data_IF_435300378857
#
_entry.id   IF_435300378857
#
_cell.length_a   1.000
_cell.length_b   1.000
_cell.length_c   1.000
_cell.angle_alpha   90.00
_cell.angle_beta   90.00
_cell.angle_gamma   90.00
#
_symmetry.space_group_name_H-M   'P 1'
#
loop_
_entity.id
_entity.type
_entity.pdbx_description
1 polymer ?
#
# COMPACT_ATOMS: atom_id res chain seq x y z
N UNK A 1 -18.80 -36.11 19.81
CA UNK A 1 -17.92 -35.66 20.86
C UNK A 1 -16.93 -36.22 20.46
N UNK A 2 -16.11 -34.83 21.50
CA UNK A 2 -14.38 -34.54 21.24
C UNK A 2 -14.51 -33.51 19.93
N UNK A 3 -14.62 -32.25 20.25
CA UNK A 3 -14.09 -31.17 20.84
C UNK A 3 -12.79 -31.17 20.68
N UNK A 4 -12.22 -29.86 19.79
CA UNK A 4 -10.90 -29.48 19.26
C UNK A 4 -10.87 -28.62 20.71
N UNK A 5 -9.69 -29.20 21.26
CA UNK A 5 -9.21 -27.95 22.80
C UNK A 5 -8.10 -27.41 21.87
N UNK A 6 -8.76 -25.78 21.12
CA UNK A 6 -8.06 -24.54 21.49
C UNK A 6 -7.73 -24.49 23.07
N UNK A 7 -6.42 -25.19 23.22
CA UNK A 7 -6.21 -24.61 24.78
C UNK A 7 -5.74 -23.34 24.75
N UNK A 8 -6.21 -22.33 25.02
CA UNK A 8 -6.28 -20.65 25.22
C UNK A 8 -4.45 -20.91 25.59
N UNK A 9 -3.76 -20.08 25.74
CA UNK A 9 -2.21 -19.81 25.99
C UNK A 9 -2.84 -19.78 27.36
N UNK A 10 -2.05 -20.37 28.24
CA UNK A 10 -2.18 -19.36 29.93
C UNK A 10 -1.93 -18.12 30.47
N UNK A 11 -3.55 -17.72 30.34
CA UNK A 11 -2.97 -16.45 30.87
C UNK A 11 -3.76 -14.93 29.66
N UNK A 12 -4.14 -15.73 28.69
CA UNK A 12 -4.82 -14.89 27.30
C UNK A 12 -6.44 -15.23 27.84
N UNK A 13 -7.03 -14.15 27.47
CA UNK A 13 -8.28 -13.85 27.87
C UNK A 13 -9.37 -14.47 26.62
N UNK A 14 -9.98 -15.60 27.09
CA UNK A 14 -11.11 -16.08 25.84
C UNK A 14 -11.60 -15.46 25.44
N UNK A 15 -12.24 -13.95 25.78
CA UNK A 15 -13.11 -13.27 24.93
C UNK A 15 -12.42 -12.13 23.77
N UNK A 16 -11.56 -11.66 24.48
CA UNK A 16 -10.39 -10.29 23.97
C UNK A 16 -9.46 -10.84 23.33
N UNK A 17 -8.64 -11.93 23.85
CA UNK A 17 -7.30 -12.63 23.63
C UNK A 17 -6.52 -11.65 23.96
N UNK A 18 -6.46 -10.77 24.95
CA UNK A 18 -5.17 -10.06 25.58
C UNK A 18 -4.71 -10.80 26.57
N UNK A 19 -3.31 -10.69 27.02
CA UNK A 19 -2.30 -11.72 27.32
C UNK A 19 -1.90 -11.27 28.06
N UNK A 20 -2.49 -9.91 28.67
CA UNK A 20 -1.43 -9.35 29.64
C UNK A 20 -1.48 -9.13 31.11
N UNK A 21 -3.32 -10.20 31.57
CA UNK A 21 -3.57 -9.91 32.24
C UNK A 21 -4.89 -8.53 32.69
N UNK A 22 -5.06 -7.74 31.86
CA UNK A 22 -5.97 -6.73 32.11
C UNK A 22 -7.05 -6.67 32.69
N UNK A 23 -7.62 -7.76 32.11
CA UNK A 23 -8.74 -8.00 31.89
C UNK A 23 -9.84 -8.30 32.81
N UNK A 24 -9.02 -8.59 34.23
CA UNK A 24 -9.84 -8.25 35.90
C UNK A 24 -11.13 -7.14 36.11
N UNK A 25 -10.33 -6.00 35.91
CA UNK A 25 -10.86 -4.80 36.10
C UNK A 25 -11.24 -3.72 34.53
N UNK A 26 -12.23 -3.49 34.58
CA UNK A 26 -12.17 -2.12 33.14
C UNK A 26 -11.33 -0.95 33.90
N UNK A 27 -10.13 -0.62 32.72
CA UNK A 27 -9.16 0.37 33.07
C UNK A 27 -8.80 0.86 31.69
N UNK A 28 -8.25 2.14 31.81
CA UNK A 28 -7.51 3.06 30.99
C UNK A 28 -6.45 3.65 31.30
N UNK A 29 -5.30 3.36 30.55
CA UNK A 29 -4.16 4.22 30.50
C UNK A 29 -4.17 5.44 30.48
N UNK A 30 -4.18 6.72 31.83
CA UNK A 30 -3.87 7.75 32.21
C UNK A 30 -5.53 8.39 31.76
N UNK A 31 -6.27 7.01 32.26
CA UNK A 31 -8.02 7.40 32.09
C UNK A 31 -8.25 7.82 30.24
N UNK A 32 -7.73 7.56 29.45
CA UNK A 32 -7.76 7.79 28.21
C UNK A 32 -7.99 6.86 27.21
N UNK A 33 -6.63 5.72 27.21
CA UNK A 33 -5.59 5.26 26.18
C UNK A 33 -6.31 3.63 26.85
N UNK A 34 -5.92 3.16 25.49
CA UNK A 34 -5.93 1.45 25.50
C UNK A 34 -5.09 0.87 24.22
N UNK A 35 -4.26 0.16 24.80
CA UNK A 35 -3.59 -0.73 23.71
C UNK A 35 -4.49 -1.75 23.21
N UNK A 36 -4.65 -2.27 22.04
CA UNK A 36 -4.83 -3.33 21.24
C UNK A 36 -3.87 -4.27 20.61
N UNK A 37 -3.45 -5.53 21.45
CA UNK A 37 -2.88 -6.19 20.09
C UNK A 37 -3.44 -7.08 19.09
N UNK A 38 -2.73 -6.81 18.36
CA UNK A 38 -3.15 -7.00 16.22
C UNK A 38 -2.60 -8.67 16.62
N UNK A 39 -4.31 -9.16 16.44
CA UNK A 39 -4.00 -10.78 16.13
C UNK A 39 -3.91 -11.57 14.47
N UNK A 40 -3.87 -12.54 14.35
CA UNK A 40 -4.41 -13.24 13.34
C UNK A 40 -5.62 -12.95 12.99
N UNK A 41 -5.66 -12.65 11.62
CA UNK A 41 -7.04 -11.94 10.99
C UNK A 41 -7.50 -10.22 11.54
N UNK A 42 -6.34 -9.56 12.00
CA UNK A 42 -7.18 -8.10 12.18
C UNK A 42 -7.86 -7.10 12.08
N UNK A 43 -7.05 -7.47 10.16
CA UNK A 43 -7.18 -6.61 9.28
C UNK A 43 -8.84 -6.63 8.95
N UNK A 44 -9.35 -7.98 9.40
CA UNK A 44 -10.68 -8.23 8.98
C UNK A 44 -11.67 -7.81 10.51
N UNK A 45 -11.03 -8.64 11.42
CA UNK A 45 -11.82 -7.92 12.86
C UNK A 45 -10.68 -7.52 13.83
N UNK A 46 -10.71 -6.30 14.46
CA UNK A 46 -10.07 -6.71 15.55
C UNK A 46 -10.87 -6.33 16.76
N UNK A 47 -10.40 -7.15 17.89
CA UNK A 47 -11.40 -7.07 19.51
C UNK A 47 -11.28 -6.36 20.22
N UNK A 48 -11.84 -5.41 20.97
CA UNK A 48 -11.80 -4.34 21.29
C UNK A 48 -11.50 -5.32 22.91
N UNK A 49 -10.49 -4.84 23.79
CA UNK A 49 -10.08 -5.82 25.04
C UNK A 49 -11.16 -5.31 26.25
N UNK A 50 -11.16 -6.43 26.72
CA UNK A 50 -12.54 -6.13 27.95
C UNK A 50 -11.93 -5.55 28.85
N UNK A 51 -10.80 -5.06 29.40
CA UNK A 51 -10.88 -3.80 30.35
C UNK A 51 -11.42 -2.65 29.98
N UNK A 52 -11.25 -2.42 28.59
CA UNK A 52 -11.61 -1.13 27.65
C UNK A 52 -12.65 -0.88 27.08
N UNK A 53 -13.43 -2.15 26.93
CA UNK A 53 -14.69 -2.32 26.06
C UNK A 53 -16.29 -0.94 26.66
N UNK A 54 -15.79 -1.04 27.97
CA UNK A 54 -16.92 -0.41 29.10
C UNK A 54 -17.16 1.00 28.29
N UNK A 55 -15.82 1.46 28.29
CA UNK A 55 -15.06 2.80 28.08
C UNK A 55 -15.64 3.02 26.88
N UNK A 56 -15.27 1.85 25.66
CA UNK A 56 -15.59 2.16 24.54
C UNK A 56 -17.11 2.48 24.28
N UNK A 57 -17.78 1.51 24.80
CA UNK A 57 -19.31 1.85 24.21
C UNK A 57 -19.84 2.90 25.17
N UNK A 58 -19.48 3.05 26.65
CA UNK A 58 -20.39 4.24 26.76
C UNK A 58 -19.90 6.15 26.44
N UNK A 59 -18.34 5.74 25.51
CA UNK A 59 -17.84 6.90 25.28
C UNK A 59 -18.58 7.33 23.50
N UNK A 60 -18.77 5.80 22.58
CA UNK A 60 -20.12 5.84 21.49
C UNK A 60 -21.18 5.72 21.56
N UNK A 61 -21.98 5.93 23.05
CA UNK A 61 -22.95 5.81 22.92
C UNK A 61 -24.33 4.72 23.18
N UNK A 62 -23.18 3.90 23.51
CA UNK A 62 -24.15 2.81 23.50
C UNK A 62 -25.38 2.63 24.65
N UNK A 63 -26.38 2.17 24.10
CA UNK A 63 -27.01 2.61 25.54
C UNK A 63 -27.06 0.93 26.70
N UNK A 64 -27.18 -0.08 25.50
CA UNK A 64 -27.04 -1.73 26.69
C UNK A 64 -26.07 -2.19 25.50
N UNK A 65 -24.93 -2.27 26.77
CA UNK A 65 -23.52 -3.09 26.13
C UNK A 65 -23.61 -4.50 26.12
N UNK A 66 -24.78 -5.44 26.57
CA UNK A 66 -25.07 -6.86 25.87
C UNK A 66 -25.77 -6.58 24.84
N UNK A 67 -26.40 -5.67 24.11
CA UNK A 67 -27.10 -5.56 22.71
C UNK A 67 -26.49 -5.76 21.64
N UNK A 68 -26.60 -6.34 20.17
CA UNK A 68 -26.49 -6.96 19.62
C UNK A 68 -26.86 -5.60 18.56
N UNK A 69 -25.56 -4.43 18.63
CA UNK A 69 -25.59 -2.98 17.96
C UNK A 69 -24.59 -2.95 17.43
N UNK A 70 -24.55 -2.15 15.50
CA UNK A 70 -23.32 -1.76 15.06
C UNK A 70 -23.67 -0.40 14.62
N UNK A 71 -22.90 0.67 15.29
CA UNK A 71 -22.34 1.83 14.94
C UNK A 71 -21.35 2.55 13.96
N UNK A 72 -21.43 2.97 13.26
CA UNK A 72 -20.46 3.76 12.98
C UNK A 72 -19.57 5.14 13.33
N UNK A 73 -18.96 4.92 13.58
CA UNK A 73 -18.19 5.68 14.20
C UNK A 73 -15.99 5.91 12.96
N UNK A 74 -15.40 7.34 13.92
CA UNK A 74 -14.54 8.01 12.77
C UNK A 74 -13.48 7.14 13.76
N UNK A 75 -12.23 7.19 13.15
CA UNK A 75 -11.10 6.93 13.44
C UNK A 75 -10.47 7.42 12.89
N UNK A 76 -9.85 8.81 13.73
CA UNK A 76 -8.61 9.86 13.70
C UNK A 76 -7.21 9.17 13.71
N UNK A 77 -6.39 9.79 12.65
CA UNK A 77 -4.75 9.73 12.80
C UNK A 77 -4.29 11.35 13.22
N UNK A 78 -3.01 11.23 13.93
CA UNK A 78 -2.63 12.42 13.86
C UNK A 78 -2.17 12.98 12.33
N UNK A 79 -1.90 11.88 11.56
CA UNK A 79 -1.46 12.85 10.18
C UNK A 79 -2.58 13.00 9.32
N UNK A 80 -4.07 13.35 9.95
CA UNK A 80 -4.87 14.03 9.17
C UNK A 80 -5.90 13.00 8.69
N UNK A 81 -5.82 11.72 8.57
CA UNK A 81 -6.54 10.51 7.95
C UNK A 81 -7.75 9.80 9.20
N UNK A 82 -8.68 10.45 8.86
CA UNK A 82 -10.35 9.72 8.95
C UNK A 82 -10.75 8.72 8.10
N UNK A 83 -11.25 7.51 9.05
CA UNK A 83 -12.12 6.55 8.41
C UNK A 83 -13.33 6.45 9.39
N UNK A 84 -14.52 6.30 8.54
CA UNK A 84 -15.68 5.80 9.71
C UNK A 84 -15.55 4.36 9.64
N UNK A 85 -15.58 3.74 10.45
CA UNK A 85 -15.72 2.52 10.59
C UNK A 85 -16.59 1.72 11.11
N UNK A 86 -16.92 0.33 11.52
CA UNK A 86 -18.02 0.22 11.80
C UNK A 86 -17.67 -0.32 13.48
N UNK A 87 -18.35 -0.29 14.22
CA UNK A 87 -17.78 -0.73 15.63
C UNK A 87 -19.42 -1.84 16.06
N UNK A 88 -18.86 -3.20 15.95
CA UNK A 88 -19.93 -4.06 16.13
C UNK A 88 -20.11 -4.37 17.68
N UNK A 89 -21.08 -4.59 18.22
CA UNK A 89 -21.45 -5.07 19.64
C UNK A 89 -21.82 -6.09 19.48
N UNK A 90 -21.97 -7.06 20.51
CA UNK A 90 -22.43 -8.13 21.14
C UNK A 90 -22.56 -8.21 22.48
N UNK A 91 -22.97 -9.34 23.11
CA UNK A 91 -23.11 -10.03 24.37
C UNK A 91 -21.93 -9.59 25.17
N UNK A 92 -20.95 -10.38 24.70
CA UNK A 92 -19.47 -10.32 25.39
C UNK A 92 -18.20 -10.19 24.69
N UNK A 93 -18.56 -9.07 23.14
CA UNK A 93 -17.42 -8.89 22.40
C UNK A 93 -17.93 -7.49 21.69
N UNK A 94 -16.71 -6.64 21.33
CA UNK A 94 -16.94 -5.38 20.36
C UNK A 94 -15.83 -5.46 19.54
N UNK A 95 -15.64 -5.32 18.31
CA UNK A 95 -14.70 -5.05 17.56
C UNK A 95 -14.62 -4.43 16.26
N UNK A 96 -13.92 -3.60 15.38
CA UNK A 96 -13.49 -3.13 14.35
C UNK A 96 -13.97 -4.22 13.18
N UNK A 97 -14.24 -3.80 12.28
CA UNK A 97 -14.80 -4.46 11.46
C UNK A 97 -14.75 -4.15 10.06
N UNK A 98 -14.67 -4.20 9.04
CA UNK A 98 -14.93 -3.69 7.55
C UNK A 98 -13.85 -2.92 6.81
N UNK A 99 -13.93 -2.58 5.36
CA UNK A 99 -13.04 -2.59 4.27
C UNK A 99 -12.45 -1.18 4.69
N UNK A 100 -13.26 -0.29 5.35
CA UNK A 100 -12.06 1.01 6.19
C UNK A 100 -11.16 0.54 7.26
N UNK A 101 -11.65 -0.25 7.87
CA UNK A 101 -10.41 -1.09 8.97
C UNK A 101 -9.43 -1.45 8.53
N UNK A 102 -9.68 -1.62 7.24
CA UNK A 102 -8.68 -2.88 6.59
C UNK A 102 -8.00 -1.70 5.82
N UNK A 103 -8.13 -0.79 5.33
CA UNK A 103 -7.58 0.02 4.69
C UNK A 103 -6.83 1.07 5.74
N UNK A 104 -7.08 0.90 6.95
CA UNK A 104 -6.37 1.76 7.76
C UNK A 104 -4.88 1.54 8.52
N UNK A 105 -5.02 -0.25 8.45
CA UNK A 105 -4.53 -1.11 8.70
C UNK A 105 -3.27 -1.32 7.29
N UNK A 106 -3.91 -1.57 6.56
CA UNK A 106 -2.90 -1.57 5.11
C UNK A 106 -2.00 -0.30 5.03
N UNK A 107 -2.81 0.90 5.51
CA UNK A 107 -2.37 2.29 5.08
C UNK A 107 -0.99 2.34 5.83
N UNK A 108 -1.31 2.24 7.31
CA UNK A 108 0.02 2.10 8.28
C UNK A 108 0.82 0.82 8.50
N UNK A 109 0.61 -0.10 7.71
CA UNK A 109 1.38 -1.14 7.36
C UNK A 109 2.01 -1.92 8.16
N UNK A 110 0.11 -1.77 9.29
CA UNK A 110 0.39 -2.87 10.47
C UNK A 110 0.22 -3.97 10.40
N UNK A 111 0.76 -4.94 11.06
CA UNK A 111 1.03 -6.32 11.04
C UNK A 111 0.92 -7.15 12.25
N UNK A 112 0.49 -8.63 12.39
CA UNK A 112 0.56 -9.23 13.73
C UNK A 112 1.30 -8.95 14.86
N UNK A 113 1.08 -9.11 16.02
CA UNK A 113 1.71 -8.63 17.24
C UNK A 113 1.87 -7.17 17.24
N UNK A 114 1.72 -6.17 16.49
CA UNK A 114 1.90 -5.36 16.44
C UNK A 114 0.88 -4.37 18.01
N UNK A 115 1.32 -4.18 19.04
CA UNK A 115 0.51 -2.89 19.26
C UNK A 115 0.01 -1.55 19.06
N UNK A 116 -1.10 -1.22 18.78
CA UNK A 116 -1.98 -0.11 18.43
C UNK A 116 -2.61 0.75 19.44
N UNK A 117 -2.06 1.77 20.12
CA UNK A 117 -2.96 2.34 20.98
C UNK A 117 -4.02 3.10 20.18
N UNK A 118 -5.24 3.36 21.04
CA UNK A 118 -6.24 4.08 21.34
C UNK A 118 -6.90 5.10 21.98
N UNK A 119 -7.22 6.42 22.03
CA UNK A 119 -7.11 6.91 22.66
C UNK A 119 -8.90 8.12 22.57
N UNK A 120 -9.47 7.58 23.35
CA UNK A 120 -11.24 8.09 23.50
C UNK A 120 -11.23 9.68 23.54
N UNK A 121 -10.14 10.13 23.67
CA UNK A 121 -10.46 11.39 23.96
C UNK A 121 -9.91 12.09 25.32
N UNK A 122 -9.87 13.31 25.72
CA UNK A 122 -10.24 13.72 27.13
C UNK A 122 -11.75 13.73 27.84
N UNK A 123 -11.72 12.60 28.53
CA UNK A 123 -12.91 12.84 29.40
C UNK A 123 -13.98 14.66 30.23
N UNK A 124 -12.85 14.64 29.90
CA UNK A 124 -13.17 16.24 30.80
C UNK A 124 -14.37 17.05 30.00
N UNK A 125 -13.91 17.00 28.65
CA UNK A 125 -14.05 17.69 27.47
C UNK A 125 -15.14 17.32 26.69
N UNK A 126 -16.63 17.95 27.01
CA UNK A 126 -17.37 17.69 26.36
C UNK A 126 -17.45 17.52 24.70
N UNK A 127 -16.72 16.61 24.12
CA UNK A 127 -16.82 16.39 22.48
C UNK A 127 -17.99 16.12 22.14
N UNK A 128 -18.40 16.69 21.50
CA UNK A 128 -19.83 15.68 20.08
C UNK A 128 -19.35 14.77 19.26
N UNK A 129 -17.72 14.41 18.96
CA UNK A 129 -18.08 14.43 18.33
C UNK A 129 -17.44 12.74 18.74
N UNK A 130 -17.69 11.80 18.25
CA UNK A 130 -17.73 9.98 18.88
C UNK A 130 -16.38 9.41 17.57
N UNK A 131 -15.49 10.20 18.00
CA UNK A 131 -13.96 10.16 17.75
C UNK A 131 -12.95 9.25 18.20
N UNK A 132 -12.25 7.97 17.72
CA UNK A 132 -11.57 7.43 18.40
C UNK A 132 -9.95 8.02 17.67
N UNK A 133 -8.91 7.97 18.34
CA UNK A 133 -7.66 8.60 18.24
C UNK A 133 -6.83 7.07 18.16
N UNK A 134 -6.45 7.06 16.51
CA UNK A 134 -4.90 5.95 16.62
C UNK A 134 -4.00 6.69 16.38
N UNK A 135 -3.46 6.19 17.60
CA UNK A 135 -1.91 6.95 17.89
C UNK A 135 -0.72 6.10 17.00
N UNK A 136 -0.39 6.37 16.15
CA UNK A 136 0.72 5.75 15.22
C UNK A 136 1.88 6.67 15.09
N UNK A 137 3.40 6.61 15.15
CA UNK A 137 4.27 7.59 15.30
C UNK A 137 4.42 7.56 13.65
N UNK A 138 4.65 6.48 13.28
CA UNK A 138 4.98 6.46 11.92
C UNK A 138 3.88 6.68 10.43
N UNK A 139 4.57 8.04 9.88
CA UNK A 139 3.80 8.33 8.96
C UNK A 139 3.35 7.27 7.89
N UNK A 140 2.01 7.38 7.19
CA UNK A 140 1.36 6.42 6.32
C UNK A 140 2.41 5.79 5.41
N UNK A 141 2.33 4.63 5.18
CA UNK A 141 3.07 3.74 4.19
C UNK A 141 2.43 3.82 2.64
N UNK A 142 0.97 3.93 3.03
CA UNK A 142 0.47 4.10 1.26
C UNK A 142 -0.50 5.34 1.39
N UNK A 143 -0.48 5.69 0.07
CA UNK A 143 -1.46 6.85 0.04
C UNK A 143 -2.83 6.66 -0.78
N UNK A 144 -3.49 7.47 0.04
CA UNK A 144 -5.07 7.72 -0.16
C UNK A 144 -5.81 7.45 -1.57
N UNK A 145 -4.40 7.90 -2.39
CA UNK A 145 -4.99 7.77 -4.03
C UNK A 145 -4.78 5.89 -4.23
N UNK A 146 -4.12 5.29 -3.14
CA UNK A 146 -3.80 3.57 -3.51
C UNK A 146 -5.29 3.10 -3.39
N UNK A 147 -6.08 3.67 -2.27
CA UNK A 147 -7.28 2.85 -2.00
C UNK A 147 -8.78 3.35 -3.01
N UNK A 148 -8.61 4.30 -3.49
CA UNK A 148 -9.40 4.89 -4.51
C UNK A 148 -8.92 4.44 -5.93
N UNK A 149 -8.11 3.86 -6.39
CA UNK A 149 -7.91 3.42 -7.32
C UNK A 149 -8.30 1.63 -7.98
N UNK A 150 -8.56 1.12 -8.71
CA UNK A 150 -8.63 -0.20 -9.54
C UNK A 150 -7.76 -1.16 -8.87
N UNK A 151 -8.37 -2.40 -8.88
CA UNK A 151 -7.82 -3.64 -8.37
C UNK A 151 -7.01 -3.87 -8.81
N UNK A 152 -6.26 -3.69 -10.04
CA UNK A 152 -5.17 -4.06 -11.54
C UNK A 152 -4.41 -3.11 -10.53
N UNK A 153 -4.54 -1.91 -10.43
CA UNK A 153 -3.39 -0.86 -9.86
C UNK A 153 -2.38 -1.52 -8.41
N UNK A 154 -4.23 -1.37 -7.38
CA UNK A 154 -3.47 -2.12 -6.62
C UNK A 154 -2.39 -3.21 -6.96
N UNK A 155 -2.45 -4.25 -7.80
CA UNK A 155 -1.74 -5.56 -8.03
C UNK A 155 -0.42 -4.85 -8.74
N UNK A 156 -0.51 -3.81 -9.21
CA UNK A 156 0.89 -3.23 -9.84
C UNK A 156 1.77 -2.67 -9.02
N UNK A 157 0.94 -2.02 -7.96
CA UNK A 157 1.74 -0.95 -6.68
C UNK A 157 2.55 -2.20 -5.40
N UNK A 158 1.27 -3.09 -5.37
CA UNK A 158 1.88 -4.00 -4.30
C UNK A 158 3.14 -5.02 -4.97
N UNK A 159 3.15 -5.13 -6.43
CA UNK A 159 4.33 -5.85 -7.16
C UNK A 159 5.12 -5.14 -7.27
N UNK A 160 5.49 -3.87 -6.82
CA UNK A 160 6.43 -3.38 -7.51
C UNK A 160 7.90 -3.41 -7.00
N UNK A 161 8.92 -4.11 -7.93
CA UNK A 161 10.14 -4.15 -7.32
C UNK A 161 11.00 -2.57 -7.31
N UNK A 162 11.74 -2.93 -6.28
CA UNK A 162 12.72 -1.59 -5.79
C UNK A 162 13.98 -2.21 -6.08
N UNK A 163 14.87 -1.71 -6.95
CA UNK A 163 16.33 -1.52 -6.52
C UNK A 163 16.60 -1.42 -4.77
N UNK A 164 18.00 -1.65 -4.54
CA UNK A 164 18.62 -1.54 -2.99
C UNK A 164 18.59 0.05 -2.91
N UNK A 165 17.85 0.67 -2.22
CA UNK A 165 17.68 1.95 -1.78
C UNK A 165 16.95 3.06 -2.21
N UNK A 166 15.75 2.68 -3.56
CA UNK A 166 15.23 3.13 -4.51
C UNK A 166 13.44 3.10 -3.75
N UNK A 167 13.74 3.02 -2.72
CA UNK A 167 12.20 2.72 -1.78
C UNK A 167 11.60 3.98 -2.06
N UNK A 168 10.29 3.94 -2.70
CA UNK A 168 9.65 5.39 -3.19
C UNK A 168 8.90 6.05 -1.46
N UNK A 169 8.98 7.05 -1.33
CA UNK A 169 8.38 8.28 -0.57
C UNK A 169 7.10 8.07 -0.49
N UNK A 170 6.39 8.42 0.63
CA UNK A 170 4.99 8.61 0.29
C UNK A 170 4.72 9.92 -0.71
N UNK A 171 5.13 10.22 -1.09
CA UNK A 171 4.76 11.21 -2.22
C UNK A 171 5.52 10.76 -3.43
N UNK A 172 6.42 9.87 -3.98
CA UNK A 172 6.83 9.04 -5.28
C UNK A 172 5.82 8.16 -5.35
N UNK A 173 5.31 7.55 -3.87
CA UNK A 173 3.83 6.50 -4.28
C UNK A 173 2.74 7.05 -4.66
N UNK A 174 2.30 8.13 -4.43
CA UNK A 174 1.37 8.89 -5.10
C UNK A 174 1.53 9.42 -7.11
N UNK A 175 2.70 9.19 -7.08
CA UNK A 175 3.31 9.26 -8.83
C UNK A 175 3.00 8.18 -9.50
N UNK A 176 3.71 7.10 -8.56
CA UNK A 176 3.20 5.47 -8.87
C UNK A 176 1.86 5.44 -9.38
N UNK A 177 1.17 5.62 -8.68
CA UNK A 177 -0.60 5.34 -8.51
C UNK A 177 -1.11 5.55 -10.00
N UNK A 178 -0.74 7.04 -10.26
CA UNK A 178 -1.35 7.95 -10.70
C UNK A 178 -0.37 7.10 -12.20
N UNK A 179 0.75 6.82 -12.51
CA UNK A 179 1.10 6.68 -13.51
C UNK A 179 0.68 4.92 -13.78
N UNK A 180 0.40 4.10 -12.78
CA UNK A 180 -0.66 3.02 -12.84
C UNK A 180 -1.27 3.18 -13.52
N UNK A 181 -2.09 4.24 -12.77
CA UNK A 181 -3.70 4.71 -13.60
C UNK A 181 -3.88 5.29 -15.20
N UNK A 182 -2.62 5.75 -15.39
CA UNK A 182 -2.46 6.45 -17.02
C UNK A 182 -2.44 5.20 -18.14
N UNK A 183 -0.96 4.27 -17.09
CA UNK A 183 -0.87 2.90 -18.22
C UNK A 183 -2.36 2.12 -18.27
N UNK A 184 -3.44 1.71 -17.46
CA UNK A 184 -4.48 0.87 -17.23
C UNK A 184 -5.28 1.50 -18.47
N UNK A 185 -5.74 2.86 -18.00
CA UNK A 185 -6.61 3.95 -18.81
C UNK A 185 -5.91 3.69 -20.61
N UNK A 186 -4.33 4.25 -21.01
CA UNK A 186 -3.85 4.05 -22.02
C UNK A 186 -3.95 2.67 -22.63
N UNK A 187 -4.19 0.77 -21.87
CA UNK A 187 -4.44 0.17 -22.37
C UNK A 187 -6.17 -0.28 -22.47
N UNK A 188 -6.68 0.42 -21.95
CA UNK A 188 -8.28 0.61 -22.31
C UNK A 188 -8.89 1.13 -23.52
N UNK A 189 -7.63 2.27 -23.86
CA UNK A 189 -8.10 3.12 -25.18
C UNK A 189 -7.44 2.75 -26.03
N UNK A 190 -6.49 1.98 -26.11
CA UNK A 190 -5.72 1.32 -27.37
C UNK A 190 -5.96 -0.48 -27.47
N UNK A 191 -6.93 -0.43 -26.38
CA UNK A 191 -7.53 -1.75 -26.70
C UNK A 191 -6.70 -3.30 -26.64
N UNK A 192 -5.55 -2.88 -26.08
CA UNK A 192 -4.33 -3.71 -25.77
C UNK A 192 -4.81 -5.05 -25.22
N UNK A 193 -4.69 -6.16 -25.32
CA UNK A 193 -5.24 -7.60 -25.50
C UNK A 193 -5.08 -7.52 -23.61
N UNK A 194 -5.54 -8.31 -22.79
CA UNK A 194 -5.20 -8.31 -21.53
C UNK A 194 -3.92 -9.68 -21.51
N UNK A 195 -4.18 -10.06 -22.53
CA UNK A 195 -2.75 -11.46 -22.57
C UNK A 195 -1.75 -11.14 -22.59
N UNK A 196 -0.34 -11.84 -21.92
CA UNK A 196 0.70 -11.55 -21.38
C UNK A 196 1.19 -10.79 -20.63
N UNK A 197 1.98 -11.02 -19.22
CA UNK A 197 2.91 -10.46 -18.57
C UNK A 197 1.84 -9.89 -17.09
N UNK A 198 2.12 -10.41 -16.18
CA UNK A 198 1.40 -9.62 -14.98
C UNK A 198 2.57 -8.26 -15.33
N UNK A 199 1.91 -6.97 -14.75
CA UNK A 199 2.94 -5.98 -14.67
C UNK A 199 3.64 -5.84 -13.81
N UNK A 200 4.93 -5.71 -13.56
CA UNK A 200 5.64 -5.36 -12.61
C UNK A 200 6.41 -4.05 -12.32
N UNK A 201 6.09 -3.07 -11.95
CA UNK A 201 7.01 -1.64 -11.63
C UNK A 201 7.88 -2.08 -11.12
N UNK A 202 9.10 -1.18 -11.54
CA UNK A 202 10.61 -0.83 -11.34
C UNK A 202 10.57 0.13 -10.66
N UNK A 203 10.46 0.80 -9.28
CA UNK A 203 11.28 1.77 -8.88
C UNK A 203 12.84 1.77 -8.74
N UNK A 204 13.15 2.30 -9.71
CA UNK A 204 14.97 2.17 -9.50
C UNK A 204 15.51 3.64 -9.33
N UNK A 205 16.85 4.17 -9.00
CA UNK A 205 17.48 4.78 -9.24
C UNK A 205 18.67 4.98 -10.15
N UNK A 206 18.70 5.77 -11.36
CA UNK A 206 19.70 5.59 -12.27
C UNK A 206 21.56 5.85 -11.94
N UNK A 207 21.87 4.50 -11.46
CA UNK A 207 23.22 4.45 -11.33
C UNK A 207 24.34 3.68 -12.69
N UNK A 208 25.30 3.73 -12.13
CA UNK A 208 26.55 3.31 -12.83
C UNK A 208 26.34 1.58 -12.74
N UNK A 209 25.30 1.05 -11.81
CA UNK A 209 25.15 -0.23 -11.75
C UNK A 209 23.65 -0.70 -12.43
N UNK A 210 23.36 0.22 -12.92
CA UNK A 210 22.31 -0.27 -14.23
C UNK A 210 22.22 0.31 -15.26
N UNK A 211 22.76 2.01 -15.32
CA UNK A 211 23.04 2.43 -16.68
C UNK A 211 24.77 2.49 -16.83
N UNK A 212 24.94 1.78 -17.59
CA UNK A 212 26.63 1.97 -18.32
C UNK A 212 27.04 2.16 -19.59
N UNK A 213 27.89 3.02 -20.13
CA UNK A 213 27.68 3.26 -21.19
C UNK A 213 26.44 3.77 -22.39
N UNK A 214 25.52 2.95 -22.65
CA UNK A 214 24.95 3.71 -23.25
C UNK A 214 23.51 1.88 -23.21
N UNK A 215 23.13 1.59 -21.95
CA UNK A 215 22.84 0.50 -21.88
C UNK A 215 22.37 0.30 -20.42
N UNK A 216 21.01 0.35 -20.56
CA UNK A 216 19.97 0.11 -19.10
C UNK A 216 19.76 -1.04 -18.72
N UNK A 217 19.75 -1.33 -17.57
CA UNK A 217 19.50 -3.01 -16.99
C UNK A 217 18.29 -3.29 -16.23
N UNK A 218 17.24 -3.81 -16.24
CA UNK A 218 15.76 -4.09 -15.97
C UNK A 218 16.57 -5.91 -15.40
N UNK A 219 15.90 -5.67 -14.19
CA UNK A 219 16.00 -7.03 -13.37
C UNK A 219 15.62 -7.72 -13.95
N UNK A 220 15.41 -9.35 -13.63
CA UNK A 220 14.53 -10.71 -14.03
C UNK A 220 13.25 -10.52 -13.76
N UNK A 221 12.91 -10.26 -12.26
CA UNK A 221 11.64 -9.67 -12.16
C UNK A 221 10.63 -8.87 -12.58
N UNK A 222 11.24 -8.03 -13.39
CA UNK A 222 10.83 -6.83 -14.05
C UNK A 222 10.63 -7.50 -15.48
N UNK A 223 10.95 -8.53 -15.91
CA UNK A 223 10.76 -9.46 -17.35
C UNK A 223 9.72 -9.84 -17.18
N UNK A 224 8.69 -9.73 -18.36
CA UNK A 224 7.94 -10.85 -18.91
C UNK A 224 8.47 -11.71 -18.88
N UNK A 225 7.89 -13.33 -18.56
CA UNK A 225 8.38 -14.61 -18.57
C UNK A 225 8.04 -14.92 -20.59
N UNK A 226 7.52 -14.18 -20.90
CA UNK A 226 7.33 -14.41 -22.32
C UNK A 226 8.02 -13.78 -23.34
N UNK A 227 8.85 -13.05 -23.16
CA UNK A 227 10.03 -12.25 -24.05
C UNK A 227 11.17 -13.19 -24.49
N UNK A 228 11.67 -12.97 -26.11
CA UNK A 228 12.62 -13.11 -26.87
C UNK A 228 13.33 -13.05 -26.18
N UNK A 229 14.38 -13.89 -26.25
CA UNK A 229 16.01 -14.05 -25.55
C UNK A 229 16.49 -12.89 -26.12
N UNK A 230 16.58 -11.71 -27.36
CA UNK A 230 16.44 -10.75 -28.34
C UNK A 230 15.48 -10.16 -28.85
N UNK A 231 15.75 -8.94 -29.31
CA UNK A 231 14.36 -8.40 -29.32
C UNK A 231 14.53 -6.74 -29.73
N UNK A 232 13.77 -6.50 -30.24
CA UNK A 232 13.68 -4.34 -30.25
C UNK A 232 12.13 -4.23 -29.21
N UNK A 233 12.30 -3.14 -28.88
CA UNK A 233 10.55 -2.52 -28.01
C UNK A 233 10.78 -1.47 -28.24
N UNK A 234 9.85 -1.01 -28.14
CA UNK A 234 9.31 0.46 -28.12
C UNK A 234 9.54 1.19 -26.54
N UNK A 235 9.94 2.20 -26.44
CA UNK A 235 10.38 3.02 -25.43
C UNK A 235 9.59 4.38 -24.83
N UNK A 236 8.69 4.29 -23.82
CA UNK A 236 7.21 5.55 -24.31
C UNK A 236 7.10 6.25 -22.77
N UNK A 237 7.22 7.33 -22.97
CA UNK A 237 6.86 8.11 -21.80
C UNK A 237 5.42 8.32 -21.62
N UNK A 238 4.10 7.96 -20.64
CA UNK A 238 2.85 8.34 -21.04
C UNK A 238 2.51 9.88 -20.53
N UNK A 239 2.95 10.40 -19.79
CA UNK A 239 2.62 11.50 -19.44
C UNK A 239 2.39 12.66 -20.31
N UNK A 240 1.65 13.65 -20.56
CA UNK A 240 0.70 14.21 -21.93
C UNK A 240 2.06 14.99 -22.75
N UNK A 241 2.15 14.23 -23.79
CA UNK A 241 2.72 14.91 -25.18
C UNK A 241 2.90 13.71 -26.14
N UNK A 242 3.31 13.73 -26.94
CA UNK A 242 2.95 12.73 -28.42
C UNK A 242 4.33 11.86 -27.32
N UNK A 243 3.95 10.33 -27.51
CA UNK A 243 4.80 9.48 -27.29
C UNK A 243 5.97 8.98 -28.23
N UNK A 244 7.09 9.53 -27.32
CA UNK A 244 8.23 9.31 -28.07
C UNK A 244 9.24 7.88 -28.54
N UNK A 245 8.21 6.90 -29.40
CA UNK A 245 8.86 5.96 -30.25
C UNK A 245 9.99 5.88 -30.58
N UNK A 246 10.75 5.65 -29.26
CA UNK A 246 12.28 5.43 -29.45
C UNK A 246 11.91 3.65 -29.66
N UNK A 247 12.91 3.36 -30.96
CA UNK A 247 12.87 1.45 -30.42
C UNK A 247 14.12 1.22 -29.81
N UNK A 248 14.26 1.26 -29.36
CA UNK A 248 15.43 0.14 -28.49
C UNK A 248 16.03 -1.04 -28.77
N UNK A 249 16.70 -1.97 -29.22
CA UNK A 249 17.44 -2.95 -28.94
C UNK A 249 17.66 -3.79 -27.58
N UNK A 250 16.87 -4.86 -27.32
CA UNK A 250 17.21 -5.84 -25.75
C UNK A 250 17.82 -6.93 -26.20
N UNK A 251 18.25 -7.67 -25.09
CA UNK A 251 18.82 -8.56 -25.14
C UNK A 251 18.80 -9.49 -23.64
N UNK A 252 18.10 -10.66 -23.19
CA UNK A 252 17.95 -10.73 -22.14
C UNK A 252 19.22 -11.95 -21.29
N UNK A 253 19.81 -12.00 -20.25
CA UNK A 253 20.91 -12.99 -19.75
C UNK A 253 20.04 -14.26 -19.86
N UNK A 254 21.00 -15.34 -20.22
CA UNK A 254 20.61 -16.37 -20.06
C UNK A 254 21.20 -17.27 -18.87
N UNK A 255 22.04 -15.94 -17.85
CA UNK A 255 22.56 -16.75 -16.78
C UNK A 255 21.83 -16.27 -15.43
N UNK A 256 21.88 -14.72 -15.53
CA UNK A 256 20.70 -13.90 -14.64
C UNK A 256 19.48 -13.41 -15.18
N UNK A 257 19.07 -13.86 -16.07
CA UNK A 257 17.98 -13.20 -16.67
C UNK A 257 17.48 -11.61 -16.60
N UNK A 258 18.52 -11.00 -16.32
CA UNK A 258 18.45 -9.64 -16.48
C UNK A 258 18.32 -9.22 -18.21
N UNK A 259 17.62 -7.90 -18.37
CA UNK A 259 17.53 -7.76 -19.42
C UNK A 259 18.48 -6.40 -19.74
N UNK A 260 19.07 -6.16 -20.89
CA UNK A 260 19.53 -5.09 -21.43
C UNK A 260 19.44 -4.30 -22.35
N UNK A 261 18.83 -3.23 -22.75
CA UNK A 261 18.29 -2.45 -23.54
C UNK A 261 19.51 -1.05 -24.01
N UNK A 262 20.08 -1.44 -25.26
CA UNK A 262 20.85 -0.61 -25.33
C UNK A 262 20.59 0.57 -26.19
N UNK A 263 21.00 1.46 -26.49
CA UNK A 263 20.36 2.76 -27.11
C UNK A 263 19.88 3.51 -26.06
N UNK A 264 20.36 3.78 -24.66
CA UNK A 264 19.29 4.35 -23.93
C UNK A 264 19.49 5.24 -23.87
N UNK A 265 20.60 5.83 -24.25
CA UNK A 265 21.59 7.66 -23.76
C UNK A 265 20.31 8.47 -25.04
N UNK A 266 19.79 7.62 -26.11
CA UNK A 266 18.48 8.13 -26.70
C UNK A 266 17.02 8.72 -25.65
N UNK A 267 16.74 8.11 -24.81
CA UNK A 267 16.46 8.20 -23.77
C UNK A 267 16.52 9.79 -22.62
N UNK A 268 17.91 9.51 -22.29
CA UNK A 268 18.56 10.20 -21.38
C UNK A 268 19.01 11.71 -21.91
N UNK A 269 19.38 11.80 -23.73
CA UNK A 269 19.18 13.06 -23.97
C UNK A 269 17.92 13.90 -24.21
N UNK A 270 16.45 12.70 -24.01
CA UNK A 270 15.20 13.36 -24.98
C UNK A 270 15.18 13.94 -23.50
N UNK A 271 13.59 14.86 -23.94
CA UNK A 271 13.59 16.32 -22.60
C UNK A 271 12.23 15.23 -22.24
N UNK A 272 11.85 15.06 -21.23
CA UNK A 272 10.56 14.75 -20.23
C UNK A 272 9.83 15.29 -19.39
N UNK A 273 8.72 15.45 -19.25
CA UNK A 273 8.22 16.08 -18.22
C UNK A 273 8.24 15.13 -16.90
N UNK A 274 8.77 15.56 -15.82
CA UNK A 274 9.09 15.08 -14.84
C UNK A 274 7.44 15.42 -14.37
N UNK A 275 7.08 13.79 -13.75
CA UNK A 275 6.43 13.20 -12.81
C UNK A 275 5.73 14.28 -11.37
N UNK A 276 4.41 14.67 -11.47
CA UNK A 276 3.75 15.58 -10.63
C UNK A 276 4.28 17.51 -10.85
N UNK A 277 5.05 17.46 -12.35
CA UNK A 277 5.76 18.80 -12.43
C UNK A 277 5.31 19.17 -13.92
N UNK A 278 5.12 20.25 -14.51
CA UNK A 278 5.77 21.19 -15.62
C UNK A 278 6.94 21.00 -15.69
N UNK A 279 7.88 20.85 -15.59
CA UNK A 279 9.11 21.06 -15.65
C UNK A 279 9.53 19.70 -16.53
N UNK A 280 9.97 20.12 -18.18
CA UNK A 280 10.70 19.10 -19.41
C UNK A 280 12.12 19.30 -18.73
N UNK A 281 12.93 18.08 -18.39
CA UNK A 281 14.58 17.95 -18.60
C UNK A 281 14.68 16.42 -19.06
N UNK A 282 15.95 16.26 -19.29
CA UNK A 282 16.67 15.43 -19.38
C UNK A 282 16.81 14.68 -18.24
N UNK A 283 17.13 12.32 -18.29
CA UNK A 283 17.23 11.86 -17.43
C UNK A 283 19.03 12.51 -16.75
N UNK A 284 18.86 11.54 -15.65
CA UNK A 284 20.42 12.04 -15.12
C UNK A 284 20.78 11.12 -14.63
N UNK A 285 22.06 10.67 -13.92
CA UNK A 285 22.56 9.62 -12.73
C UNK A 285 22.07 10.66 -11.65
N UNK A 286 21.51 9.33 -10.70
CA UNK A 286 20.75 9.81 -9.46
C UNK A 286 19.57 10.06 -9.87
N UNK A 287 18.41 10.24 -10.72
CA UNK A 287 17.48 10.37 -11.10
C UNK A 287 16.43 8.69 -10.58
N UNK A 288 15.43 9.26 -9.82
CA UNK A 288 14.67 8.27 -9.12
C UNK A 288 13.29 8.03 -10.62
N UNK A 289 13.63 6.81 -10.93
CA UNK A 289 12.62 6.26 -12.48
C UNK A 289 11.72 5.59 -12.02
N UNK A 290 10.57 5.03 -12.49
CA UNK A 290 9.23 4.11 -12.39
C UNK A 290 9.14 3.65 -13.79
N UNK A 291 9.63 2.40 -14.16
CA UNK A 291 9.56 1.95 -15.44
C UNK A 291 8.70 0.43 -15.40
N UNK A 292 8.18 0.18 -16.52
CA UNK A 292 6.99 -0.67 -16.60
C UNK A 292 7.25 -1.24 -18.16
N UNK A 293 7.71 -2.74 -18.11
CA UNK A 293 7.31 -3.49 -18.82
C UNK A 293 6.73 -3.84 -19.44
N UNK A 294 6.27 -3.79 -20.53
CA UNK A 294 4.82 -4.27 -21.37
C UNK A 294 5.46 -5.66 -22.61
N UNK A 295 4.74 -7.03 -22.54
CA UNK A 295 4.69 -7.58 -23.66
C UNK A 295 3.59 -7.94 -23.95
N UNK A 296 3.17 -7.60 -25.21
CA UNK A 296 1.42 -7.77 -25.91
C UNK A 296 1.51 -8.23 -26.89
N UNK A 297 0.44 -8.78 -27.62
CA UNK A 297 0.23 -8.64 -29.19
C UNK A 297 1.32 -7.43 -29.94
N UNK A 298 1.09 -6.19 -29.33
CA UNK A 298 1.32 -4.77 -30.03
C UNK A 298 2.64 -4.94 -29.90
N UNK A 299 3.72 -6.10 -29.35
CA UNK A 299 5.14 -6.27 -28.86
C UNK A 299 5.60 -5.34 -27.82
N UNK A 300 6.86 -5.60 -27.78
CA UNK A 300 7.43 -5.37 -26.51
C UNK A 300 7.35 -4.00 -26.00
N UNK A 301 7.20 -3.11 -25.05
CA UNK A 301 7.14 -2.07 -24.81
C UNK A 301 7.47 -1.01 -23.06
N UNK A 302 8.40 -0.48 -23.02
CA UNK A 302 8.73 -0.17 -21.99
C UNK A 302 8.06 1.16 -21.59
N UNK A 303 7.43 1.19 -20.37
CA UNK A 303 6.74 2.45 -19.74
C UNK A 303 7.86 3.25 -19.11
N UNK A 304 8.16 4.97 -19.01
CA UNK A 304 9.25 5.28 -17.72
C UNK A 304 8.80 6.56 -18.05
N UNK A 305 8.90 6.70 -16.14
CA UNK A 305 8.81 8.20 -16.19
C UNK A 305 9.82 8.77 -15.00
N UNK A 306 10.09 9.79 -15.07
CA UNK A 306 11.33 10.60 -13.91
C UNK A 306 10.36 11.08 -13.12
N UNK A 307 10.81 10.30 -11.79
CA UNK A 307 10.30 11.21 -10.34
C UNK A 307 10.92 12.52 -10.27
N UNK A 308 9.78 13.38 -9.07
CA UNK A 308 10.25 14.61 -8.98
C UNK A 308 11.94 15.07 -8.72
#
# INVERSE_FOLDING_TARGET
MSYSDDESLPGECDWCHDDRGLCDRPHLDEDRCFSIKLKETFDVETLIPCHARRYVLERMGFEDHESMETKKIHLRTHHGMDFEVNLYNSESVTLFGCKKWEALCRMYGFHEDMLVTMALGDPEIEQDNMDIWVLVDTPPILPLSYFHSSKNVWKMVDKTHYTNGSELTYQEKNHLIAFCTDLENYNIYNQTPQHYGQYVPLGHMLNYGNYHGDTLRIPMDCVPHLMYQNGSLDVLNIHPGHPTNLNCPYQISKRSGDMLIKEWKKCMDSRKEVLGSKRKRSARIEDRMISILHNGESGSILFYAILP
#
